data_IF_446424592957
#
_entry.id   IF_446424592957
#
_cell.length_a   1.000
_cell.length_b   1.000
_cell.length_c   1.000
_cell.angle_alpha   90.00
_cell.angle_beta   90.00
_cell.angle_gamma   90.00
#
_symmetry.space_group_name_H-M   'P 1'
#
loop_
_entity.id
_entity.type
_entity.pdbx_description
1 polymer ?
#
# COMPACT_ATOMS: atom_id res chain seq x y z
N UNK A 1 -40.75 -72.66 -28.89
CA UNK A 1 -41.06 -72.38 -26.92
C UNK A 1 -39.86 -72.87 -25.99
N UNK A 2 -38.63 -71.45 -25.76
CA UNK A 2 -37.81 -72.88 -24.68
C UNK A 2 -38.01 -72.57 -23.19
N UNK A 3 -38.61 -73.36 -22.62
CA UNK A 3 -39.24 -73.80 -21.88
C UNK A 3 -38.27 -73.84 -20.29
N UNK A 4 -37.85 -72.42 -20.21
CA UNK A 4 -36.74 -73.06 -18.94
C UNK A 4 -37.87 -73.16 -17.62
N UNK A 5 -37.02 -74.05 -16.84
CA UNK A 5 -37.35 -75.17 -16.01
C UNK A 5 -37.66 -73.82 -14.43
N UNK A 6 -38.94 -73.45 -14.05
CA UNK A 6 -38.87 -72.38 -13.21
C UNK A 6 -38.01 -72.70 -11.90
N UNK A 7 -37.23 -73.83 -11.53
CA UNK A 7 -36.21 -73.78 -10.65
C UNK A 7 -35.27 -73.18 -10.81
N UNK A 8 -34.55 -73.23 -12.60
CA UNK A 8 -33.44 -72.43 -13.00
C UNK A 8 -33.79 -70.90 -12.74
N UNK A 9 -34.83 -70.70 -13.41
CA UNK A 9 -35.34 -68.95 -13.89
C UNK A 9 -34.86 -68.51 -11.60
N UNK A 10 -35.91 -68.97 -11.17
CA UNK A 10 -35.27 -68.64 -9.61
C UNK A 10 -34.21 -68.33 -8.80
N UNK A 11 -33.38 -69.30 -9.48
CA UNK A 11 -32.08 -69.16 -9.22
C UNK A 11 -31.41 -67.92 -9.62
N UNK A 12 -31.76 -67.67 -10.60
CA UNK A 12 -30.73 -66.63 -11.56
C UNK A 12 -31.06 -65.84 -10.86
N UNK A 13 -32.95 -65.31 -10.80
CA UNK A 13 -33.25 -63.81 -9.86
C UNK A 13 -32.82 -63.89 -8.61
N UNK A 14 -32.26 -64.94 -7.72
CA UNK A 14 -31.60 -64.97 -6.39
C UNK A 14 -30.59 -63.94 -6.17
N UNK A 15 -29.58 -64.97 -7.11
CA UNK A 15 -28.14 -64.50 -7.64
C UNK A 15 -28.46 -62.98 -7.92
N UNK A 16 -29.33 -62.69 -9.14
CA UNK A 16 -29.03 -61.08 -9.36
C UNK A 16 -29.72 -59.83 -8.72
N UNK A 17 -30.47 -60.26 -7.56
CA UNK A 17 -31.07 -59.82 -6.41
C UNK A 17 -29.81 -59.71 -5.48
N UNK A 18 -29.28 -60.63 -4.53
CA UNK A 18 -28.02 -60.49 -3.99
C UNK A 18 -27.03 -59.72 -4.88
N UNK A 19 -26.48 -59.68 -5.74
CA UNK A 19 -25.49 -58.53 -6.46
C UNK A 19 -26.35 -57.33 -6.33
N UNK A 20 -27.59 -56.83 -6.45
CA UNK A 20 -28.10 -55.71 -6.40
C UNK A 20 -27.86 -54.98 -5.34
N UNK A 21 -28.23 -55.95 -4.56
CA UNK A 21 -27.79 -55.97 -2.37
C UNK A 21 -27.15 -54.91 -2.34
N UNK A 22 -25.66 -56.28 -2.53
CA UNK A 22 -24.42 -55.90 -2.46
C UNK A 22 -23.88 -54.66 -3.30
N UNK A 23 -24.12 -54.23 -4.67
CA UNK A 23 -23.73 -53.04 -5.27
C UNK A 23 -24.48 -51.81 -4.39
N UNK A 24 -25.53 -52.11 -3.88
CA UNK A 24 -26.64 -50.99 -3.85
C UNK A 24 -25.86 -50.50 -2.01
N UNK A 25 -25.59 -51.43 -1.02
CA UNK A 25 -24.94 -50.96 0.07
C UNK A 25 -23.42 -50.43 0.13
N UNK A 26 -22.54 -51.04 -1.38
CA UNK A 26 -21.22 -50.70 -1.69
C UNK A 26 -21.44 -49.52 -1.80
N UNK A 27 -22.81 -49.01 -2.69
CA UNK A 27 -22.82 -47.36 -2.80
C UNK A 27 -23.22 -46.19 -2.09
N UNK A 28 -23.68 -47.08 -1.24
CA UNK A 28 -24.47 -46.42 0.10
C UNK A 28 -22.79 -46.16 1.16
N UNK A 29 -22.29 -46.97 1.34
CA UNK A 29 -21.05 -46.33 2.44
C UNK A 29 -20.01 -45.94 1.43
N UNK A 30 -19.82 -46.16 0.08
CA UNK A 30 -18.94 -45.10 -0.70
C UNK A 30 -19.23 -43.78 -0.42
N UNK A 31 -20.64 -43.59 -0.78
CA UNK A 31 -21.00 -42.04 -0.30
C UNK A 31 -20.96 -41.58 0.86
N UNK A 32 -21.75 -42.46 2.34
CA UNK A 32 -21.43 -41.90 3.29
C UNK A 32 -19.93 -41.82 3.93
N UNK A 33 -18.54 -42.22 2.96
CA UNK A 33 -17.12 -41.68 3.15
C UNK A 33 -17.12 -40.31 2.45
N UNK A 34 -17.71 -40.35 1.46
CA UNK A 34 -17.33 -39.27 0.20
C UNK A 34 -18.34 -38.27 1.25
N UNK A 35 -19.33 -38.28 1.72
CA UNK A 35 -20.12 -37.05 2.22
C UNK A 35 -19.28 -36.78 3.89
N UNK A 36 -18.45 -37.63 5.05
CA UNK A 36 -17.94 -37.09 5.85
C UNK A 36 -16.38 -36.67 5.53
N UNK A 37 -15.61 -36.77 4.43
CA UNK A 37 -14.53 -36.66 3.88
C UNK A 37 -14.95 -34.59 3.59
N UNK A 38 -15.88 -34.48 2.96
CA UNK A 38 -16.65 -33.06 2.21
C UNK A 38 -16.56 -32.35 3.58
N UNK A 39 -17.74 -32.56 4.83
CA UNK A 39 -17.91 -32.14 5.80
C UNK A 39 -16.78 -31.49 6.69
N UNK A 40 -15.68 -32.64 6.55
CA UNK A 40 -14.72 -32.24 7.46
C UNK A 40 -13.58 -31.63 7.10
N UNK A 41 -13.34 -31.29 5.46
CA UNK A 41 -13.11 -30.46 4.59
C UNK A 41 -13.66 -28.85 4.97
N UNK A 42 -15.01 -29.00 4.88
CA UNK A 42 -15.36 -27.58 4.98
C UNK A 42 -15.82 -27.30 5.92
N UNK A 43 -15.27 -27.91 7.15
CA UNK A 43 -15.61 -27.43 8.39
C UNK A 43 -13.85 -26.49 8.87
N UNK A 44 -12.69 -27.62 8.40
CA UNK A 44 -11.27 -26.88 8.37
C UNK A 44 -10.97 -25.48 7.56
N UNK A 45 -12.06 -25.62 6.37
CA UNK A 45 -12.10 -24.24 5.09
C UNK A 45 -12.43 -23.04 6.36
N UNK A 46 -13.85 -23.69 6.53
CA UNK A 46 -14.34 -22.49 7.58
C UNK A 46 -13.73 -21.96 8.91
N UNK A 47 -12.80 -22.89 9.32
CA UNK A 47 -12.04 -22.15 10.51
C UNK A 47 -10.86 -21.89 10.24
N UNK A 48 -10.49 -21.90 8.89
CA UNK A 48 -8.96 -20.96 8.77
C UNK A 48 -9.37 -20.30 7.81
N UNK A 49 -10.76 -19.68 7.12
CA UNK A 49 -11.52 -18.39 6.72
C UNK A 49 -11.29 -17.67 7.68
N UNK A 50 -12.12 -18.01 8.81
CA UNK A 50 -12.46 -17.42 9.95
C UNK A 50 -11.33 -16.82 10.52
N UNK A 51 -10.48 -17.35 10.80
CA UNK A 51 -9.01 -16.98 11.46
C UNK A 51 -8.10 -16.38 10.28
N UNK A 52 -8.38 -16.42 8.57
CA UNK A 52 -7.87 -15.44 8.01
C UNK A 52 -8.64 -13.95 7.98
N UNK A 53 -10.08 -14.11 8.20
CA UNK A 53 -10.94 -12.49 8.23
C UNK A 53 -10.50 -11.87 9.63
N UNK A 54 -10.42 -12.45 10.87
CA UNK A 54 -9.52 -11.78 11.58
C UNK A 54 -7.96 -11.11 11.75
N UNK A 55 -7.91 -12.26 11.12
CA UNK A 55 -5.91 -11.45 10.88
C UNK A 55 -6.22 -10.23 10.10
N UNK A 56 -7.23 -10.31 9.04
CA UNK A 56 -7.47 -9.00 8.57
C UNK A 56 -7.79 -8.01 9.20
N UNK A 57 -9.00 -7.95 9.68
CA UNK A 57 -9.61 -6.96 10.34
C UNK A 57 -8.31 -6.11 11.54
N UNK A 58 -7.96 -7.62 12.28
CA UNK A 58 -6.49 -7.06 13.02
C UNK A 58 -5.96 -5.80 12.10
N UNK A 59 -5.63 -6.22 11.17
CA UNK A 59 -4.26 -5.57 10.05
C UNK A 59 -4.86 -4.14 9.77
N UNK A 60 -5.90 -4.61 9.30
CA UNK A 60 -6.80 -3.32 8.61
C UNK A 60 -6.95 -2.12 10.31
N UNK A 61 -7.03 -2.73 11.11
CA UNK A 61 -7.53 -1.80 12.43
C UNK A 61 -5.66 -1.41 12.88
N UNK A 62 -4.63 -1.97 12.63
CA UNK A 62 -3.63 -1.32 12.68
C UNK A 62 -2.76 -0.54 11.62
N UNK A 63 -3.41 -0.36 10.17
CA UNK A 63 -3.36 0.55 9.22
C UNK A 63 -3.87 1.66 9.51
N UNK A 64 -5.18 1.80 10.21
CA UNK A 64 -5.97 2.35 10.69
C UNK A 64 -5.50 3.49 11.26
N UNK A 65 -5.33 2.99 12.64
CA UNK A 65 -4.12 3.51 13.55
C UNK A 65 -2.75 4.19 13.39
N UNK A 66 -2.17 3.24 12.73
CA UNK A 66 -0.87 3.90 11.68
C UNK A 66 -1.24 5.37 10.95
N UNK A 67 -2.20 5.08 10.22
CA UNK A 67 -2.86 6.63 9.26
C UNK A 67 -3.11 7.46 10.36
N UNK A 68 -3.82 7.37 11.29
CA UNK A 68 -4.11 8.73 12.35
C UNK A 68 -3.00 9.11 12.98
N UNK A 69 -2.01 7.94 13.48
CA UNK A 69 -0.95 8.74 14.05
C UNK A 69 0.10 9.82 12.58
N UNK A 70 0.23 8.82 11.41
CA UNK A 70 0.40 9.96 10.53
C UNK A 70 -0.07 11.05 10.42
N UNK A 71 -1.65 11.10 10.48
CA UNK A 71 -2.03 12.74 10.00
C UNK A 71 -1.71 13.31 11.74
N UNK A 72 -1.64 12.52 12.95
CA UNK A 72 -1.22 13.80 13.76
C UNK A 72 0.33 14.47 13.75
N UNK A 73 0.91 13.62 13.20
CA UNK A 73 2.44 14.00 12.97
C UNK A 73 1.95 15.35 12.08
N UNK A 74 1.81 15.03 10.56
CA UNK A 74 1.59 15.55 9.63
C UNK A 74 1.21 17.07 10.17
N UNK A 75 0.10 16.96 11.23
CA UNK A 75 -0.27 18.35 11.01
C UNK A 75 0.63 19.24 12.03
N UNK A 76 1.73 18.77 12.78
CA UNK A 76 2.72 18.99 13.83
C UNK A 76 3.80 19.67 12.69
N UNK A 77 3.70 19.87 11.73
CA UNK A 77 4.83 20.02 10.64
C UNK A 77 4.07 21.10 9.91
N UNK A 78 4.96 22.10 8.85
CA UNK A 78 4.32 23.10 8.10
C UNK A 78 3.93 22.48 6.73
N UNK A 79 2.53 23.05 6.74
CA UNK A 79 1.97 23.08 5.01
C UNK A 79 3.08 23.35 4.02
N UNK A 80 2.48 22.89 2.82
CA UNK A 80 3.20 23.34 1.66
C UNK A 80 2.63 24.80 1.27
N UNK A 81 1.50 25.28 1.62
CA UNK A 81 1.42 26.55 1.37
C UNK A 81 2.14 28.00 2.44
N UNK A 82 2.22 27.33 3.97
CA UNK A 82 2.77 28.08 4.42
C UNK A 82 4.29 28.48 4.37
N UNK A 83 4.84 26.80 3.61
CA UNK A 83 6.17 27.02 3.32
C UNK A 83 6.66 27.79 2.42
N UNK A 84 5.89 28.29 1.34
CA UNK A 84 6.09 28.56 -0.07
C UNK A 84 6.14 29.94 0.63
N UNK A 85 4.97 30.54 1.01
CA UNK A 85 5.23 31.98 1.48
C UNK A 85 6.05 32.63 2.64
N UNK A 86 6.57 31.83 3.32
CA UNK A 86 7.65 31.74 4.03
C UNK A 86 9.30 31.55 3.31
N UNK A 87 9.32 31.12 2.38
CA UNK A 87 10.45 31.14 1.27
C UNK A 87 10.40 32.50 0.56
N UNK A 88 9.34 32.36 -0.12
CA UNK A 88 9.20 33.67 -0.67
C UNK A 88 9.17 35.08 0.03
N UNK A 89 8.79 35.29 0.95
CA UNK A 89 9.20 36.42 2.00
C UNK A 89 10.86 36.62 2.36
N UNK A 90 11.78 35.62 2.51
CA UNK A 90 12.73 35.53 2.77
C UNK A 90 13.50 35.81 1.57
N UNK A 91 13.20 35.54 0.06
CA UNK A 91 13.81 35.92 -1.30
C UNK A 91 13.12 36.96 -1.34
N UNK A 92 12.47 37.25 -1.24
CA UNK A 92 11.92 39.14 -1.49
C UNK A 92 12.89 39.91 -0.73
N UNK A 93 13.45 39.43 0.67
CA UNK A 93 14.16 40.27 1.73
C UNK A 93 15.66 40.19 0.92
N UNK A 94 16.06 39.32 0.51
CA UNK A 94 17.29 38.81 0.02
C UNK A 94 17.46 39.19 -1.08
N UNK A 95 16.97 39.43 -2.06
CA UNK A 95 17.07 39.19 -3.64
C UNK A 95 17.55 40.54 -3.58
N UNK A 96 18.94 40.95 -4.23
CA UNK A 96 19.62 42.56 -4.26
C UNK A 96 19.93 42.58 -6.09
N UNK A 97 20.26 43.56 -6.34
CA UNK A 97 20.24 44.44 -7.57
C UNK A 97 21.12 43.54 -8.10
N UNK A 98 22.27 42.95 -7.43
CA UNK A 98 23.82 41.55 -8.03
C UNK A 98 23.22 40.44 -8.02
N UNK A 99 22.25 39.73 -7.22
CA UNK A 99 21.15 38.84 -7.61
C UNK A 99 19.77 38.71 -7.40
N UNK A 100 19.01 37.51 -7.93
CA UNK A 100 17.61 37.45 -7.76
C UNK A 100 17.58 36.19 -7.43
N UNK A 101 16.34 35.56 -6.54
CA UNK A 101 16.14 34.37 -5.58
C UNK A 101 14.84 34.13 -6.31
N UNK A 102 14.03 33.39 -7.18
CA UNK A 102 12.55 33.52 -7.67
C UNK A 102 12.51 31.88 -6.89
N UNK A 103 11.32 32.00 -6.64
CA UNK A 103 11.00 30.46 -5.81
C UNK A 103 9.60 30.21 -7.28
N UNK A 104 10.09 28.58 -7.22
CA UNK A 104 9.26 27.98 -8.46
C UNK A 104 8.62 27.73 -8.35
N UNK A 105 8.54 25.66 -7.30
CA UNK A 105 7.99 25.14 -6.51
C UNK A 105 7.94 24.11 -5.83
N UNK A 106 7.49 23.78 -4.84
CA UNK A 106 8.24 22.65 -3.75
C UNK A 106 7.11 21.53 -3.93
N UNK A 107 8.37 20.03 -4.07
CA UNK A 107 7.53 19.13 -3.56
C UNK A 107 7.92 18.27 -2.01
N UNK A 108 6.55 17.78 -1.36
CA UNK A 108 6.94 17.07 -0.42
C UNK A 108 7.49 16.08 -0.62
N UNK A 109 8.22 15.68 0.04
CA UNK A 109 9.06 14.25 0.05
C UNK A 109 8.61 13.65 1.13
N UNK A 110 8.64 13.62 2.27
CA UNK A 110 8.34 13.00 3.50
C UNK A 110 7.48 14.15 4.56
N UNK A 111 7.41 13.68 5.66
CA UNK A 111 6.01 14.57 6.77
C UNK A 111 6.98 15.46 7.17
N UNK A 112 8.39 15.66 7.36
CA UNK A 112 9.35 16.38 7.70
C UNK A 112 10.23 17.34 7.03
N UNK A 113 9.96 16.65 5.52
CA UNK A 113 10.94 17.40 4.36
C UNK A 113 10.51 17.82 2.68
N UNK A 114 10.78 19.18 2.13
CA UNK A 114 10.44 19.17 0.77
C UNK A 114 11.42 19.34 0.45
N UNK A 115 11.41 19.03 -1.05
CA UNK A 115 12.16 19.58 -2.36
C UNK A 115 11.77 20.70 -2.67
N UNK A 116 12.35 22.18 -2.47
CA UNK A 116 12.03 23.64 -2.99
C UNK A 116 13.21 23.61 -3.93
N UNK A 117 12.18 24.13 -5.63
CA UNK A 117 12.72 24.41 -6.81
C UNK A 117 12.64 25.45 -7.05
N UNK A 118 14.38 26.01 -7.06
CA UNK A 118 14.34 27.87 -7.10
C UNK A 118 14.97 28.07 -8.41
N UNK A 119 15.24 29.32 -9.00
CA UNK A 119 15.88 29.89 -9.95
C UNK A 119 16.10 31.07 -9.70
N UNK A 120 17.71 30.51 -9.74
CA UNK A 120 18.99 31.97 -9.56
C UNK A 120 19.66 32.41 -10.73
N UNK A 121 19.24 33.99 -10.25
CA UNK A 121 20.00 34.83 -11.68
C UNK A 121 20.90 35.74 -10.79
N UNK A 122 22.44 36.11 -11.14
CA UNK A 122 23.35 36.61 -10.65
C UNK A 122 23.94 37.28 -11.78
N UNK A 123 24.57 38.86 -11.93
CA UNK A 123 25.11 39.43 -12.30
C UNK A 123 26.64 39.09 -12.19
N UNK A 124 27.13 38.63 -11.11
CA UNK A 124 28.29 39.24 -10.88
C UNK A 124 28.66 37.20 -9.80
N UNK A 125 30.02 36.99 -10.08
CA UNK A 125 30.20 35.77 -9.74
C UNK A 125 30.00 35.59 -7.85
N UNK A 126 30.67 37.02 -7.35
CA UNK A 126 30.32 36.87 -5.89
C UNK A 126 28.22 37.17 -5.61
N UNK A 127 28.20 37.45 -6.48
CA UNK A 127 26.13 37.55 -6.09
C UNK A 127 25.61 36.01 -6.51
N UNK A 128 26.54 35.19 -7.61
CA UNK A 128 26.29 33.79 -7.35
C UNK A 128 26.70 33.15 -6.14
N UNK A 129 27.72 33.18 -5.39
CA UNK A 129 28.19 33.09 -4.70
C UNK A 129 27.35 33.15 -3.12
N UNK A 130 26.92 34.45 -2.82
CA UNK A 130 26.06 35.16 -2.07
C UNK A 130 24.79 34.08 -2.22
N UNK A 131 24.06 34.28 -3.51
CA UNK A 131 22.62 32.96 -3.82
C UNK A 131 23.02 31.39 -3.32
N UNK A 132 23.72 31.26 -3.36
CA UNK A 132 24.18 29.62 -3.02
C UNK A 132 24.22 29.79 -1.50
N UNK A 133 25.12 30.65 -1.00
CA UNK A 133 24.98 30.47 0.38
C UNK A 133 23.47 30.77 1.08
N UNK A 134 22.64 31.70 0.81
CA UNK A 134 21.49 31.43 0.92
C UNK A 134 20.62 30.40 1.18
N UNK A 135 20.80 29.87 -0.09
CA UNK A 135 19.71 28.56 -0.39
C UNK A 135 20.75 27.25 0.74
N UNK A 136 21.97 27.55 0.25
CA UNK A 136 23.26 26.43 1.43
C UNK A 136 22.42 26.40 3.09
N UNK A 137 22.02 27.82 3.77
CA UNK A 137 21.21 27.69 4.86
C UNK A 137 20.26 27.16 4.69
N UNK A 138 19.49 27.34 4.02
CA UNK A 138 17.89 26.52 4.04
C UNK A 138 18.67 25.43 3.74
N UNK A 139 18.83 24.67 3.08
CA UNK A 139 19.40 23.31 2.99
C UNK A 139 20.16 23.35 2.27
N UNK A 140 19.87 21.27 1.73
CA UNK A 140 21.40 20.71 0.96
C UNK A 140 20.96 21.19 -0.53
N UNK A 141 22.01 21.97 -1.11
CA UNK A 141 21.47 22.28 -2.47
C UNK A 141 22.13 21.25 -3.52
N UNK A 142 21.52 21.04 -4.47
CA UNK A 142 21.73 20.50 -6.47
C UNK A 142 21.53 21.75 -7.04
N UNK A 143 22.13 21.53 -7.88
CA UNK A 143 22.12 22.29 -8.91
C UNK A 143 21.69 21.50 -10.04
N UNK A 144 20.56 21.75 -11.23
CA UNK A 144 20.15 20.96 -11.93
C UNK A 144 21.21 20.26 -13.51
N UNK A 145 20.72 19.33 -13.85
CA UNK A 145 22.27 19.17 -14.66
C UNK A 145 22.09 19.60 -15.91
N UNK A 146 21.44 20.24 -16.75
CA UNK A 146 20.92 20.64 -17.75
C UNK A 146 20.62 22.24 -17.79
N UNK A 147 20.11 22.94 -16.74
CA UNK A 147 19.64 24.48 -16.55
C UNK A 147 20.56 25.01 -15.14
N UNK A 148 21.59 25.50 -15.72
CA UNK A 148 22.28 26.35 -15.00
C UNK A 148 21.79 27.51 -13.68
N UNK A 149 20.78 27.87 -14.19
CA UNK A 149 19.67 28.78 -13.08
C UNK A 149 18.70 27.94 -12.35
N UNK A 150 18.64 26.61 -12.13
CA UNK A 150 17.80 26.30 -11.61
C UNK A 150 18.23 25.00 -10.75
N UNK A 151 18.09 25.50 -9.49
CA UNK A 151 18.40 24.74 -7.67
C UNK A 151 17.57 24.55 -7.05
N UNK A 152 17.77 22.83 -6.94
CA UNK A 152 16.95 22.37 -5.95
C UNK A 152 17.99 22.23 -5.03
N UNK A 153 16.43 22.69 -3.63
CA UNK A 153 17.53 22.23 -2.10
C UNK A 153 16.36 21.97 -1.77
N UNK A 154 16.69 20.99 -0.65
CA UNK A 154 16.39 19.85 0.13
C UNK A 154 16.39 20.64 1.85
N UNK A 155 15.00 21.37 2.16
CA UNK A 155 14.70 21.87 3.53
C UNK A 155 14.18 20.55 3.80
N UNK A 156 14.57 20.32 4.95
CA UNK A 156 14.45 19.64 6.43
C UNK A 156 13.36 20.73 7.36
N UNK A 157 11.77 20.89 7.75
CA UNK A 157 11.09 20.94 8.56
C UNK A 157 11.10 20.75 10.08
N UNK A 158 11.12 21.50 10.75
CA UNK A 158 11.27 21.13 11.92
C UNK A 158 9.69 21.18 12.76
N UNK A 159 9.53 20.14 13.79
CA UNK A 159 8.51 20.59 14.12
C UNK A 159 7.47 22.18 14.48
N UNK A 160 6.25 22.48 14.55
CA UNK A 160 6.01 23.73 15.16
C UNK A 160 6.27 23.86 16.63
N UNK A 161 6.85 24.69 16.67
CA UNK A 161 6.93 24.88 18.73
C UNK A 161 5.14 25.57 19.12
N UNK A 162 4.74 24.23 19.47
CA UNK A 162 3.08 24.75 20.08
C UNK A 162 3.19 25.34 21.41
N UNK A 163 3.39 26.81 20.97
CA UNK A 163 3.08 27.55 22.55
C UNK A 163 2.14 27.65 23.27
#
# INVERSE_FOLDING_TARGET
MISISNKTLSRITKICIFVLITYSVGFLIYKTILYFKISFEKDNLTIVLEEKKAQTDNLKKQVELSKKKIEIVEKEYINKEELETKVKDIFSRMSVFDYQLKYLDSKKMCVDRYLIVTQVTAQSENGLQAALGILSYIGKIKKHDQNETIYFVDYISTPKEIK
#
